data_IF_476789117869
#
_entry.id   IF_476789117869
#
_cell.length_a   1.000
_cell.length_b   1.000
_cell.length_c   1.000
_cell.angle_alpha   90.00
_cell.angle_beta   90.00
_cell.angle_gamma   90.00
#
_symmetry.space_group_name_H-M   'P 1'
#
loop_
_entity.id
_entity.type
_entity.pdbx_description
1 polymer ?
#
# COMPACT_ATOMS: atom_id res chain seq x y z
N UNK A 1 -0.37 22.09 0.51
CA UNK A 1 -0.67 21.95 -0.98
C UNK A 1 -1.41 20.51 -0.49
N UNK A 2 -2.75 19.79 -0.97
CA UNK A 2 -3.05 18.62 -0.11
C UNK A 2 -2.75 17.28 -1.33
N UNK A 3 -2.36 16.76 -0.40
CA UNK A 3 -1.73 15.32 -0.97
C UNK A 3 -2.00 14.54 -2.12
N UNK A 4 -3.62 15.35 -2.81
CA UNK A 4 -4.31 14.62 -3.79
C UNK A 4 -3.66 14.95 -4.83
N UNK A 5 -2.99 16.38 -4.45
CA UNK A 5 -2.45 17.20 -6.02
C UNK A 5 -1.38 16.23 -6.39
N UNK A 6 -0.85 15.43 -5.44
CA UNK A 6 0.50 15.02 -5.77
C UNK A 6 0.26 13.28 -5.88
N UNK A 7 -1.07 12.58 -5.96
CA UNK A 7 -0.95 11.36 -5.84
C UNK A 7 -0.63 10.15 -6.49
N UNK A 8 0.05 11.05 -7.52
CA UNK A 8 0.50 10.38 -8.96
C UNK A 8 1.65 9.85 -8.55
N UNK A 9 2.98 11.25 -8.18
CA UNK A 9 3.92 11.54 -7.66
C UNK A 9 4.49 10.29 -6.72
N UNK A 10 3.05 10.37 -5.93
CA UNK A 10 3.45 9.53 -4.56
C UNK A 10 2.95 7.91 -4.65
N UNK A 11 2.72 7.81 -5.78
CA UNK A 11 1.62 6.44 -5.50
C UNK A 11 2.67 5.46 -5.22
N UNK A 12 3.94 5.29 -5.76
CA UNK A 12 4.85 4.23 -5.49
C UNK A 12 5.06 4.38 -3.86
N UNK A 13 5.14 5.31 -3.27
CA UNK A 13 5.47 5.23 -1.69
C UNK A 13 3.86 4.76 -0.95
N UNK A 14 2.87 4.87 -1.69
CA UNK A 14 0.98 4.71 -1.14
C UNK A 14 1.59 3.32 -1.36
N UNK A 15 1.86 2.55 -2.20
CA UNK A 15 1.95 1.46 -2.76
C UNK A 15 2.32 0.50 -1.44
N UNK A 16 3.82 1.17 -1.39
CA UNK A 16 5.09 0.79 -0.60
C UNK A 16 4.29 0.15 0.54
N UNK A 17 3.62 1.65 1.48
CA UNK A 17 3.32 1.68 2.81
C UNK A 17 1.80 0.13 2.58
N UNK A 18 0.94 0.15 1.36
CA UNK A 18 0.00 -0.93 1.73
C UNK A 18 0.94 -2.46 1.66
N UNK A 19 1.55 -2.46 0.94
CA UNK A 19 2.72 -3.73 0.82
C UNK A 19 3.36 -3.80 2.36
N UNK A 20 3.61 -2.66 3.11
CA UNK A 20 4.37 -3.19 4.11
C UNK A 20 3.40 -3.59 5.23
N UNK A 21 2.55 -3.12 5.32
CA UNK A 21 1.02 -3.18 6.25
C UNK A 21 0.69 -4.56 5.94
N UNK A 22 0.80 -5.25 4.31
CA UNK A 22 0.04 -6.50 4.43
C UNK A 22 0.89 -7.73 4.78
N UNK A 23 2.33 -7.22 4.74
CA UNK A 23 3.78 -8.40 5.07
C UNK A 23 3.19 -8.38 6.32
N UNK A 24 2.83 -7.40 7.22
CA UNK A 24 2.59 -7.30 8.51
C UNK A 24 1.30 -8.49 9.34
N UNK A 25 0.31 -8.39 8.39
CA UNK A 25 -0.99 -9.01 8.31
C UNK A 25 -1.81 -8.61 7.75
N UNK A 26 -3.17 -8.89 8.32
CA UNK A 26 -4.44 -8.85 7.02
C UNK A 26 -4.58 -7.57 7.36
N UNK A 27 -4.94 -6.68 5.90
CA UNK A 27 -5.36 -5.43 6.04
C UNK A 27 -6.70 -5.58 5.22
N UNK A 28 -7.89 -4.74 4.97
CA UNK A 28 -8.85 -4.13 4.94
C UNK A 28 -8.88 -2.88 4.03
N UNK A 29 -9.75 -2.33 2.84
CA UNK A 29 -9.50 -0.90 2.89
C UNK A 29 -9.52 -0.28 3.32
N UNK A 30 -10.86 -0.07 4.40
CA UNK A 30 -11.15 1.45 4.81
C UNK A 30 -9.69 1.12 6.04
N UNK A 31 -9.77 0.39 6.04
CA UNK A 31 -8.46 0.52 7.73
C UNK A 31 -6.98 0.88 7.12
N UNK A 32 -7.09 0.79 5.94
CA UNK A 32 -5.28 1.63 4.86
C UNK A 32 -5.94 2.98 4.62
N UNK A 33 -7.06 3.25 4.25
CA UNK A 33 -7.16 4.66 3.76
C UNK A 33 -6.79 5.33 5.25
N UNK A 34 -7.24 4.72 6.19
CA UNK A 34 -7.10 5.80 7.94
C UNK A 34 -5.80 5.41 7.90
N UNK A 35 -5.46 4.54 7.89
CA UNK A 35 -4.05 4.23 7.69
C UNK A 35 -2.55 5.17 7.54
N UNK A 36 -3.16 5.28 6.28
CA UNK A 36 -2.35 6.35 5.06
C UNK A 36 -2.55 7.70 5.36
N UNK A 37 -3.81 7.88 6.07
CA UNK A 37 -4.35 9.22 6.65
C UNK A 37 -3.15 9.96 7.78
N UNK A 38 -3.21 8.64 8.81
CA UNK A 38 -2.11 9.00 9.83
C UNK A 38 -0.56 9.01 9.30
N UNK A 39 -0.10 9.13 7.79
CA UNK A 39 0.94 9.37 7.23
C UNK A 39 0.84 9.83 6.56
N UNK A 40 -0.08 11.32 6.40
CA UNK A 40 -0.19 12.30 5.81
C UNK A 40 -1.15 12.18 3.95
N UNK A 41 -1.19 10.53 3.84
CA UNK A 41 -1.54 10.71 2.39
C UNK A 41 -3.38 10.56 2.65
N UNK A 42 -3.42 11.60 1.34
CA UNK A 42 -5.23 11.06 1.38
C UNK A 42 -5.56 10.51 0.32
N UNK A 43 -6.02 9.22 0.29
CA UNK A 43 -6.03 8.60 -0.87
C UNK A 43 -8.09 8.15 -1.01
N UNK A 44 -8.69 8.37 -1.48
CA UNK A 44 -10.06 8.20 -1.76
C UNK A 44 -10.31 6.25 -1.96
N UNK A 45 -11.36 5.57 -1.47
CA UNK A 45 -11.47 4.61 -1.90
C UNK A 45 -11.61 4.54 -3.37
N UNK A 46 -12.59 5.63 -4.23
CA UNK A 46 -11.73 5.49 -5.68
C UNK A 46 -10.47 5.21 -6.39
N UNK A 47 -9.67 5.54 -5.58
CA UNK A 47 -8.19 5.19 -5.70
C UNK A 47 -7.50 4.27 -5.42
N UNK A 48 -7.84 4.07 -3.71
CA UNK A 48 -7.23 2.76 -3.27
C UNK A 48 -7.59 1.58 -3.76
N UNK A 49 -8.94 1.15 -3.83
CA UNK A 49 -9.37 -0.38 -4.10
C UNK A 49 -9.07 -0.75 -5.77
N UNK A 50 -9.21 0.25 -6.95
CA UNK A 50 -8.13 -0.07 -7.89
C UNK A 50 -6.92 -0.54 -7.28
N UNK A 51 -6.36 -0.03 -7.24
CA UNK A 51 -4.60 -0.02 -6.60
C UNK A 51 -4.73 -1.72 -5.76
N UNK A 52 -5.17 -1.64 -4.90
CA UNK A 52 -5.54 -3.35 -4.28
C UNK A 52 -5.60 -4.28 -5.05
N UNK A 53 -7.04 -4.22 -6.04
CA UNK A 53 -6.97 -5.28 -7.08
C UNK A 53 -5.96 -5.45 -8.06
N UNK A 54 -4.77 -4.09 -8.39
CA UNK A 54 -3.95 -4.27 -9.45
C UNK A 54 -3.01 -4.77 -8.81
N UNK A 55 -2.70 -4.85 -7.80
CA UNK A 55 -1.85 -5.08 -6.76
C UNK A 55 -1.86 -6.66 -6.56
N UNK A 56 -3.14 -7.25 -6.52
CA UNK A 56 -3.12 -8.44 -6.45
C UNK A 56 -3.14 -9.24 -7.64
N UNK A 57 -3.58 -8.55 -9.09
CA UNK A 57 -3.66 -8.92 -10.07
C UNK A 57 -1.94 -9.15 -10.40
N UNK A 58 -1.10 -8.68 -9.93
CA UNK A 58 0.41 -9.03 -10.24
C UNK A 58 0.60 -9.64 -9.11
N UNK A 59 0.35 -10.26 -8.25
CA UNK A 59 0.61 -11.51 -7.54
C UNK A 59 1.24 -10.63 -6.05
N UNK A 60 1.31 -9.58 -5.81
CA UNK A 60 1.98 -9.09 -4.65
C UNK A 60 1.06 -9.22 -3.43
N UNK A 61 -0.20 -9.24 -3.54
CA UNK A 61 -1.30 -9.52 -2.43
C UNK A 61 -1.90 -10.60 -3.03
N UNK A 62 -2.51 -11.11 -1.96
CA UNK A 62 -4.13 -12.12 -2.06
C UNK A 62 -4.58 -11.57 -1.47
N UNK A 63 -6.36 -12.02 -1.23
CA UNK A 63 -7.44 -11.33 -0.88
C UNK A 63 -8.24 -12.83 -0.71
N UNK A 64 -8.78 -12.48 0.56
CA UNK A 64 -10.40 -12.82 1.49
C UNK A 64 -11.26 -12.49 1.57
N UNK A 65 -12.47 -12.67 1.31
CA UNK A 65 -13.98 -12.23 1.70
C UNK A 65 -13.86 -12.58 3.46
N UNK A 66 -14.26 -11.41 3.82
CA UNK A 66 -14.23 -12.42 5.57
C UNK A 66 -15.15 -11.44 6.42
N UNK A 67 -16.41 -12.51 6.59
CA UNK A 67 -17.77 -11.84 7.45
C UNK A 67 -18.60 -11.96 6.37
N UNK A 68 -19.96 -11.95 6.49
CA UNK A 68 -21.34 -12.14 5.62
C UNK A 68 -21.98 -10.68 5.52
N UNK A 69 -22.69 -10.71 4.60
CA UNK A 69 -23.60 -9.51 4.59
C UNK A 69 -22.97 -8.56 4.55
N UNK A 70 -23.65 -7.40 5.21
CA UNK A 70 -23.26 -5.57 4.79
C UNK A 70 -21.85 -5.94 5.85
N UNK A 71 -21.23 -6.61 6.95
CA UNK A 71 -20.16 -6.60 7.20
C UNK A 71 -19.31 -7.33 6.69
N UNK A 72 -19.30 -8.39 5.39
CA UNK A 72 -18.59 -8.99 5.03
C UNK A 72 -17.38 -7.75 4.21
N UNK A 73 -16.02 -7.94 4.15
CA UNK A 73 -15.05 -7.29 3.87
C UNK A 73 -13.77 -8.22 2.97
N UNK A 74 -13.35 -7.90 2.07
CA UNK A 74 -11.99 -8.07 1.98
C UNK A 74 -10.70 -8.08 2.47
N UNK A 75 -10.22 -9.03 3.13
CA UNK A 75 -8.92 -8.99 3.63
C UNK A 75 -7.58 -9.59 2.27
N UNK A 76 -6.43 -8.30 2.68
CA UNK A 76 -5.61 -8.26 1.51
C UNK A 76 -4.26 -8.50 2.94
N UNK A 77 -3.41 -9.49 2.53
CA UNK A 77 -2.07 -9.70 2.89
C UNK A 77 -1.16 -10.16 1.93
N UNK A 78 0.20 -9.63 1.91
CA UNK A 78 1.12 -10.19 1.15
C UNK A 78 1.47 -11.46 0.63
N UNK A 79 1.88 -11.50 -0.59
CA UNK A 79 2.44 -12.61 -1.02
C UNK A 79 4.09 -12.87 -0.56
N UNK A 80 4.40 -14.16 -1.07
CA UNK A 80 5.64 -14.31 -0.67
C UNK A 80 6.50 -13.55 -1.95
N UNK A 81 5.58 -13.49 -3.03
CA UNK A 81 6.22 -12.40 -4.21
C UNK A 81 6.47 -10.66 -4.10
N UNK A 82 5.13 -10.60 -3.27
CA UNK A 82 4.69 -9.42 -2.01
C UNK A 82 6.40 -8.96 -1.43
N UNK A 83 6.31 -10.05 -0.87
CA UNK A 83 7.58 -9.77 0.53
C UNK A 83 9.15 -8.88 0.12
N UNK A 84 8.99 -10.51 -1.24
CA UNK A 84 10.17 -10.36 -1.87
C UNK A 84 10.33 -8.79 -2.48
N UNK A 85 9.02 -8.01 -3.43
CA UNK A 85 9.19 -6.94 -4.09
C UNK A 85 9.77 -5.86 -2.70
N UNK A 86 9.02 -5.82 -1.42
CA UNK A 86 9.10 -5.03 -0.42
C UNK A 86 10.26 -4.96 0.04
N UNK A 87 11.13 -6.26 0.00
CA UNK A 87 12.62 -6.32 0.50
C UNK A 87 13.38 -5.75 -0.47
N UNK A 88 13.15 -5.91 -1.97
CA UNK A 88 13.82 -5.35 -2.69
C UNK A 88 13.63 -3.63 -2.93
N UNK A 89 12.47 -3.51 -2.57
CA UNK A 89 12.25 -1.50 -2.57
C UNK A 89 12.87 -0.86 -1.32
N UNK A 90 13.17 -1.64 -0.19
CA UNK A 90 13.65 -1.22 0.89
C UNK A 90 14.92 -0.72 0.51
N UNK A 91 16.08 -1.51 -0.32
CA UNK A 91 17.00 -1.07 -0.56
C UNK A 91 16.99 0.09 -1.13
N UNK A 92 16.21 0.10 -2.80
CA UNK A 92 15.83 1.34 -3.28
C UNK A 92 15.65 2.76 -2.63
N UNK A 93 14.31 2.23 -1.59
CA UNK A 93 14.47 3.32 -0.53
C UNK A 93 15.12 4.22 -0.14
N UNK A 94 16.32 2.72 0.53
CA UNK A 94 17.30 3.75 1.42
C UNK A 94 18.60 4.41 0.55
N UNK A 95 19.00 3.94 -0.86
CA UNK A 95 19.57 4.69 -1.55
C UNK A 95 19.13 6.11 -2.25
N UNK A 96 17.34 6.13 -2.72
CA UNK A 96 16.83 7.39 -2.44
C UNK A 96 17.08 8.41 -1.56
N UNK A 97 16.90 7.46 -0.06
CA UNK A 97 16.89 8.53 1.30
C UNK A 97 18.07 9.23 1.10
N UNK A 98 19.51 8.27 0.74
CA UNK A 98 20.42 8.67 0.55
C UNK A 98 21.08 10.26 -0.32
N UNK A 99 20.60 9.97 -1.80
CA UNK A 99 20.77 10.79 -2.77
C UNK A 99 19.78 12.41 -1.81
N UNK A 100 18.22 12.27 -1.87
CA UNK A 100 17.15 13.43 -1.69
C UNK A 100 17.61 13.94 -0.37
N UNK A 101 17.97 13.09 1.09
CA UNK A 101 17.76 13.98 2.40
C UNK A 101 19.66 14.11 2.61
N UNK A 102 20.30 12.92 2.76
CA UNK A 102 21.43 13.01 2.72
C UNK A 102 22.26 13.74 1.94
N UNK A 103 22.14 14.03 0.28
CA UNK A 103 22.91 14.78 -0.43
C UNK A 103 23.89 13.96 -1.17
N UNK A 104 24.03 12.26 -0.95
CA UNK A 104 24.64 11.59 -1.58
C UNK A 104 24.83 10.99 -2.84
#
# INVERSE_FOLDING_TARGET
MATADHQELLGGLIRLHVLHHAAEGELYGHWMIEELRRHGYRVSPGTLYPMLHAMERRGYLKSKVQGAGRRARRMYRATKKGRDALAFAKSRVRELFGELIEGR
#
